data_IF_313145144804
#
_entry.id   IF_313145144804
#
_cell.length_a   1.000
_cell.length_b   1.000
_cell.length_c   1.000
_cell.angle_alpha   90.00
_cell.angle_beta   90.00
_cell.angle_gamma   90.00
#
_symmetry.space_group_name_H-M   'P 1'
#
loop_
_entity.id
_entity.type
_entity.pdbx_description
1 polymer ?
#
# COMPACT_ATOMS: atom_id res chain seq x y z
N UNK A 1 -15.44 -12.60 -1.57
CA UNK A 1 -14.67 -11.99 -0.99
C UNK A 1 -15.08 -10.96 -0.03
N UNK A 2 -14.08 -10.56 1.36
CA UNK A 2 -15.11 -9.77 2.38
C UNK A 2 -14.47 -8.37 2.74
N UNK A 3 -15.11 -7.99 3.61
CA UNK A 3 -14.95 -6.98 3.50
C UNK A 3 -14.82 -6.88 5.24
N UNK A 4 -13.29 -6.26 6.10
CA UNK A 4 -13.54 -6.62 7.31
C UNK A 4 -13.20 -5.43 7.91
N UNK A 5 -13.53 -5.31 9.01
CA UNK A 5 -13.20 -3.80 9.86
C UNK A 5 -12.02 -4.58 10.51
N UNK A 6 -10.97 -2.90 10.31
CA UNK A 6 -9.75 -2.97 10.81
C UNK A 6 -9.33 -1.37 11.42
N UNK A 7 -9.31 -0.90 12.79
CA UNK A 7 -9.04 0.35 13.24
C UNK A 7 -9.81 1.26 12.94
N UNK A 8 -10.81 1.41 12.40
CA UNK A 8 -11.74 2.34 11.95
C UNK A 8 -12.03 2.57 10.49
N UNK A 9 -11.32 1.54 9.84
CA UNK A 9 -11.45 1.41 8.48
C UNK A 9 -11.58 -0.27 7.53
N UNK A 10 -11.34 -0.08 6.64
CA UNK A 10 -12.43 -1.37 6.07
C UNK A 10 -11.22 -2.01 5.08
N UNK A 11 -10.65 -3.17 5.44
CA UNK A 11 -9.87 -4.13 4.74
C UNK A 11 -10.55 -4.88 3.81
N UNK A 12 -9.90 -5.02 2.71
CA UNK A 12 -10.66 -5.79 1.34
C UNK A 12 -10.07 -7.50 1.62
N UNK A 13 -10.30 -8.96 1.63
CA UNK A 13 -9.98 -10.11 1.63
C UNK A 13 -10.15 -10.68 0.63
N UNK A 14 -9.46 -11.44 0.17
CA UNK A 14 -10.05 -11.99 -1.31
C UNK A 14 -8.94 -13.33 -0.97
N UNK A 15 -9.53 -14.34 -1.93
CA UNK A 15 -8.44 -15.24 -2.12
C UNK A 15 -8.59 -15.99 -3.46
N UNK A 16 -7.16 -16.53 -4.00
CA UNK A 16 -7.10 -17.18 -5.38
C UNK A 16 -6.17 -18.67 -5.35
N UNK A 17 -6.70 -19.46 -5.27
CA UNK A 17 -5.82 -20.75 -5.17
C UNK A 17 -5.87 -21.11 -3.51
N UNK A 18 -4.39 -21.61 -2.97
CA UNK A 18 -3.68 -21.21 -1.50
C UNK A 18 -3.52 -20.04 -1.06
N UNK A 19 -3.81 -18.73 -2.24
CA UNK A 19 -3.37 -17.24 -1.49
C UNK A 19 -4.34 -16.39 -0.88
N UNK A 20 -4.30 -16.23 0.57
CA UNK A 20 -5.03 -15.22 0.85
C UNK A 20 -4.56 -13.47 0.66
N UNK A 21 -5.22 -12.78 0.10
CA UNK A 21 -4.76 -11.50 0.11
C UNK A 21 -5.41 -10.55 1.06
N UNK A 22 -4.87 -9.47 1.79
CA UNK A 22 -6.17 -8.74 2.48
C UNK A 22 -5.76 -6.91 2.20
N UNK A 23 -6.38 -5.88 1.81
CA UNK A 23 -5.38 -4.75 1.14
C UNK A 23 -6.39 -3.79 1.93
N UNK A 24 -5.89 -2.60 1.58
CA UNK A 24 -6.31 -1.46 2.09
C UNK A 24 -6.46 -0.44 1.18
N UNK A 25 -7.49 -0.60 0.37
CA UNK A 25 -7.80 0.44 -0.98
C UNK A 25 -7.33 2.04 -0.46
N UNK A 26 -8.52 2.50 0.42
CA UNK A 26 -8.69 3.81 0.44
C UNK A 26 -7.54 4.46 0.95
N UNK A 27 -6.62 3.75 1.41
CA UNK A 27 -4.96 4.46 2.22
C UNK A 27 -4.03 3.61 1.09
N UNK A 28 -3.54 4.54 0.70
CA UNK A 28 -2.61 4.67 -0.15
C UNK A 28 -2.55 3.41 -1.16
N UNK A 29 -3.80 2.39 -1.79
CA UNK A 29 -3.97 1.42 -1.99
C UNK A 29 -3.33 0.34 -1.67
N UNK A 30 -2.99 -0.15 -0.28
CA UNK A 30 -1.57 -0.77 0.40
C UNK A 30 -2.45 -1.74 0.10
N UNK A 31 -1.22 -3.22 -0.14
CA UNK A 31 -1.47 -4.43 0.38
C UNK A 31 -0.80 -4.96 1.39
N UNK A 32 -2.02 -5.16 2.43
CA UNK A 32 -1.65 -5.27 3.86
C UNK A 32 -0.86 -6.48 4.00
N UNK A 33 -1.84 -7.92 3.71
CA UNK A 33 -1.00 -8.81 3.90
C UNK A 33 -1.10 -9.65 2.21
N UNK A 34 -0.03 -10.54 2.30
CA UNK A 34 -0.30 -11.73 1.33
C UNK A 34 0.32 -12.96 2.41
N UNK A 35 -0.79 -14.00 2.57
CA UNK A 35 -0.20 -15.21 2.97
C UNK A 35 -0.48 -16.56 2.42
N UNK A 36 0.33 -17.42 2.70
CA UNK A 36 0.03 -19.27 1.55
C UNK A 36 -0.44 -19.85 2.55
N UNK A 37 -1.56 -20.92 2.30
CA UNK A 37 -1.53 -22.05 3.25
C UNK A 37 -0.94 -23.30 1.93
N UNK A 38 0.08 -23.89 2.93
CA UNK A 38 0.94 -24.80 2.79
C UNK A 38 -0.24 -26.26 2.67
N UNK A 39 1.04 -27.77 1.63
CA UNK A 39 0.17 -28.70 2.07
C UNK A 39 0.03 -29.01 3.00
N UNK A 40 0.64 -29.03 3.84
CA UNK A 40 0.44 -29.59 5.36
C UNK A 40 -0.83 -28.49 6.40
N UNK A 41 -1.01 -27.68 5.85
CA UNK A 41 -2.38 -27.22 6.32
C UNK A 41 -1.83 -25.80 6.97
N UNK A 42 -0.85 -25.33 6.78
CA UNK A 42 0.32 -24.30 7.49
C UNK A 42 0.15 -23.04 6.97
N UNK A 43 -0.25 -21.99 7.66
CA UNK A 43 -0.21 -20.60 7.04
C UNK A 43 0.85 -19.74 7.63
N UNK A 44 1.38 -19.44 5.91
CA UNK A 44 2.52 -18.60 6.22
C UNK A 44 2.53 -17.37 5.43
N UNK A 45 3.11 -16.25 6.03
CA UNK A 45 2.96 -14.78 5.56
C UNK A 45 4.09 -14.50 4.42
N UNK A 46 3.93 -14.21 3.33
CA UNK A 46 4.85 -13.70 2.09
C UNK A 46 4.96 -12.65 2.45
N UNK A 47 4.22 -10.96 2.79
CA UNK A 47 4.04 -10.25 2.99
C UNK A 47 3.80 -10.05 4.11
N UNK A 48 5.05 -8.90 5.30
CA UNK A 48 5.08 -9.07 7.06
C UNK A 48 3.35 -7.91 6.58
N UNK A 49 2.84 -7.96 7.84
CA UNK A 49 1.62 -7.60 8.33
C UNK A 49 2.40 -6.02 8.94
N UNK A 50 1.70 -4.88 8.51
CA UNK A 50 1.92 -3.78 9.06
C UNK A 50 1.70 -3.93 10.73
N UNK A 51 2.82 -3.64 11.35
CA UNK A 51 2.26 -3.61 13.06
C UNK A 51 1.78 -1.81 13.25
N UNK A 52 0.53 -1.34 13.56
CA UNK A 52 0.31 -0.66 13.94
C UNK A 52 -1.22 -0.73 14.96
N UNK A 53 -1.41 0.57 15.90
CA UNK A 53 -2.66 0.81 16.40
C UNK A 53 -3.22 1.73 16.13
N UNK A 54 -3.09 2.40 14.69
CA UNK A 54 -3.84 3.78 14.25
C UNK A 54 -3.46 3.54 12.65
N UNK A 55 -4.30 3.99 11.96
CA UNK A 55 -3.91 4.42 10.47
C UNK A 55 -4.19 5.91 10.29
N UNK A 56 -3.16 6.90 11.22
CA UNK A 56 -2.77 8.37 11.32
C UNK A 56 -1.02 7.71 11.48
N UNK A 57 -0.94 8.67 10.00
CA UNK A 57 0.45 8.64 9.40
C UNK A 57 1.04 7.29 8.90
N UNK A 58 -0.11 6.37 8.45
CA UNK A 58 0.03 4.98 8.10
C UNK A 58 1.40 5.04 6.96
N UNK A 59 1.60 5.94 6.11
CA UNK A 59 2.41 6.10 5.58
C UNK A 59 4.18 5.71 5.88
N UNK A 60 4.04 6.11 6.64
CA UNK A 60 5.69 6.12 7.76
C UNK A 60 5.56 4.37 8.17
N UNK A 61 4.20 4.08 8.46
CA UNK A 61 4.67 1.97 8.88
C UNK A 61 5.05 1.19 7.95
N UNK A 62 6.24 0.24 8.58
CA UNK A 62 6.62 -0.16 7.68
C UNK A 62 5.48 -2.18 7.48
N UNK A 63 6.04 -2.63 6.62
CA UNK A 63 5.06 -4.15 5.98
C UNK A 63 4.17 -3.78 5.50
N UNK A 64 3.26 -4.80 5.10
CA UNK A 64 2.70 -4.73 3.77
C UNK A 64 3.51 -4.33 2.37
N UNK A 65 2.93 -3.91 0.93
CA UNK A 65 3.45 -3.68 0.34
C UNK A 65 2.75 -2.03 -0.55
N UNK A 66 3.40 -1.03 -0.16
CA UNK A 66 2.70 0.29 -0.54
C UNK A 66 2.88 0.59 -2.17
N UNK A 67 2.17 1.52 -2.49
CA UNK A 67 2.76 2.12 -4.00
C UNK A 67 3.55 3.03 -4.06
N UNK A 68 4.70 2.90 -4.62
CA UNK A 68 5.77 3.86 -4.40
C UNK A 68 5.74 4.85 -5.73
N UNK A 69 5.11 5.88 -5.96
CA UNK A 69 4.96 6.60 -7.08
C UNK A 69 5.15 7.90 -6.82
N UNK A 70 5.56 8.82 -8.03
CA UNK A 70 6.29 8.68 -8.60
C UNK A 70 7.58 8.63 -8.92
N UNK A 71 8.21 8.48 -7.53
CA UNK A 71 9.77 7.62 -7.04
C UNK A 71 9.29 6.98 -5.83
N UNK A 72 10.77 5.96 -6.46
CA UNK A 72 11.20 5.44 -5.31
C UNK A 72 12.40 6.03 -4.61
N UNK A 73 12.29 5.85 -3.11
CA UNK A 73 13.61 6.20 -2.39
C UNK A 73 13.06 8.13 -1.97
N UNK A 74 14.20 8.67 -2.47
CA UNK A 74 14.53 10.23 -2.24
C UNK A 74 14.33 10.71 -3.17
N UNK A 75 13.58 11.81 -3.72
CA UNK A 75 14.27 12.52 -4.90
C UNK A 75 15.32 13.47 -4.30
N UNK A 76 15.91 14.22 -5.25
CA UNK A 76 16.71 15.48 -4.91
C UNK A 76 16.86 16.32 -6.54
N UNK A 77 16.72 17.52 -5.92
CA UNK A 77 17.10 18.61 -7.12
C UNK A 77 18.79 19.65 -6.30
N UNK A 78 19.63 19.34 -6.74
CA UNK A 78 20.77 20.48 -7.03
C UNK A 78 21.52 19.93 -5.52
N UNK A 79 20.94 18.78 -5.03
CA UNK A 79 21.57 17.83 -3.82
C UNK A 79 20.67 18.15 -2.46
N UNK A 80 19.60 19.17 -2.84
CA UNK A 80 18.37 18.84 -1.85
C UNK A 80 17.87 18.20 -1.90
N UNK A 81 17.63 17.41 -0.55
CA UNK A 81 16.61 15.93 -0.73
C UNK A 81 15.24 16.33 -0.68
N UNK A 82 14.25 15.74 -0.72
CA UNK A 82 12.85 15.69 -1.12
C UNK A 82 12.22 16.80 -1.92
N UNK A 83 13.18 17.53 -2.89
CA UNK A 83 12.66 18.04 -4.05
C UNK A 83 12.62 17.47 -5.68
N UNK A 84 12.16 18.08 -6.72
CA UNK A 84 12.31 17.70 -8.06
C UNK A 84 12.19 18.95 -8.90
N UNK A 85 12.42 18.70 -9.78
CA UNK A 85 11.75 19.56 -10.63
C UNK A 85 11.10 18.93 -12.05
N UNK A 86 10.01 20.03 -12.47
CA UNK A 86 9.27 19.08 -13.41
C UNK A 86 9.61 19.95 -14.47
N UNK A 87 8.77 19.20 -16.00
CA UNK A 87 9.64 19.48 -17.22
C UNK A 87 9.82 20.90 -17.88
N UNK A 88 8.80 21.93 -17.22
CA UNK A 88 8.74 23.56 -17.15
C UNK A 88 10.21 23.57 -15.85
N UNK A 89 10.92 23.11 -15.40
CA UNK A 89 12.09 23.15 -14.83
C UNK A 89 11.90 24.00 -13.56
N UNK A 90 10.49 24.00 -12.96
CA UNK A 90 9.57 24.37 -11.71
C UNK A 90 9.87 23.53 -10.44
N UNK A 91 10.85 23.94 -9.19
CA UNK A 91 10.82 23.27 -7.82
C UNK A 91 9.35 22.56 -7.50
N UNK A 92 9.57 21.64 -7.32
CA UNK A 92 8.79 20.77 -6.18
C UNK A 92 9.01 20.28 -5.28
N UNK A 93 8.11 20.05 -3.93
CA UNK A 93 8.45 19.08 -3.01
C UNK A 93 8.15 17.62 -3.37
N UNK A 94 8.64 16.80 -2.75
CA UNK A 94 8.51 15.44 -2.84
C UNK A 94 8.76 14.73 -2.21
N UNK A 95 7.61 14.12 -1.13
CA UNK A 95 8.28 13.13 -0.18
C UNK A 95 8.65 11.94 -0.46
N UNK A 96 9.64 11.19 0.33
CA UNK A 96 10.24 9.76 0.26
C UNK A 96 8.94 8.86 -0.28
N UNK A 97 9.37 8.19 -1.25
CA UNK A 97 8.66 7.15 -1.91
C UNK A 97 7.54 7.72 -2.65
N UNK A 98 7.49 9.11 -2.53
CA UNK A 98 6.30 9.67 -3.68
C UNK A 98 4.75 9.66 -3.16
N UNK A 99 3.85 9.75 -3.97
CA UNK A 99 2.83 10.56 -2.92
C UNK A 99 1.57 9.33 -2.97
N UNK A 100 1.73 8.94 -3.69
CA UNK A 100 0.82 7.36 -4.27
C UNK A 100 0.85 6.76 -2.44
N UNK A 101 1.55 6.33 -1.63
CA UNK A 101 1.52 5.86 -0.42
C UNK A 101 0.75 6.53 0.78
N UNK A 102 0.81 8.11 0.13
CA UNK A 102 -0.43 8.78 1.13
C UNK A 102 -1.77 9.03 0.61
N UNK A 103 -1.70 8.83 -0.93
CA UNK A 103 -2.84 9.36 -1.28
C UNK A 103 -4.46 8.31 -0.65
N UNK A 104 -5.49 9.26 -0.65
CA UNK A 104 -7.44 8.54 -0.71
C UNK A 104 -7.04 8.01 -2.26
N UNK A 105 -7.79 6.29 -2.43
CA UNK A 105 -7.75 5.82 -3.95
C UNK A 105 -9.76 5.57 -3.32
N UNK A 106 -10.14 5.75 -4.16
CA UNK A 106 -11.57 5.54 -4.69
C UNK A 106 -11.69 4.06 -5.46
N UNK A 107 -11.79 2.80 -4.39
CA UNK A 107 -12.20 1.63 -4.49
C UNK A 107 -13.14 1.88 -6.32
N UNK A 108 -12.81 1.09 -7.34
CA UNK A 108 -13.76 1.46 -8.63
C UNK A 108 -14.17 -0.42 -9.13
N UNK A 109 -13.00 -0.92 -8.66
CA UNK A 109 -13.92 -2.53 -9.31
C UNK A 109 -13.22 -3.34 -8.06
N UNK A 110 -14.21 -4.53 -7.44
CA UNK A 110 -14.02 -5.41 -6.71
C UNK A 110 -14.36 -6.54 -7.02
N UNK A 111 -13.65 -7.85 -7.15
CA UNK A 111 -14.10 -8.97 -7.86
C UNK A 111 -13.09 -10.06 -7.25
N UNK A 112 -13.46 -11.54 -7.61
CA UNK A 112 -12.81 -12.36 -7.19
C UNK A 112 -11.09 -12.41 -7.56
N UNK A 113 -10.90 -11.59 -8.75
CA UNK A 113 -9.40 -11.30 -9.59
C UNK A 113 -8.31 -10.38 -8.76
N UNK A 114 -9.28 -9.51 -7.54
CA UNK A 114 -8.86 -8.35 -7.09
C UNK A 114 -9.36 -7.47 -6.87
N UNK A 115 -8.87 -5.80 -6.80
CA UNK A 115 -9.69 -4.79 -7.07
C UNK A 115 -8.54 -3.34 -7.60
N UNK A 116 -9.72 -2.93 -7.79
CA UNK A 116 -9.02 -1.47 -8.82
C UNK A 116 -9.25 -0.27 -8.01
N UNK A 117 -8.67 0.68 -8.02
CA UNK A 117 -8.29 2.09 -7.21
C UNK A 117 -7.82 3.26 -7.59
#
# INVERSE_FOLDING_TARGET
MERIPHLGQTLTRWRVGNSTFLALPEVGARLMNWNITLGDGSVRDVIYWPETKTYEDFYKVRGGNPILFPFNARSYDRGDIHFWRDAKGTRRPMPMHGLARQGTFKLTRLDAGGFSA
#
